data_IF_653414328399
#
_entry.id   IF_653414328399
#
_cell.length_a   1.000
_cell.length_b   1.000
_cell.length_c   1.000
_cell.angle_alpha   90.00
_cell.angle_beta   90.00
_cell.angle_gamma   90.00
#
_symmetry.space_group_name_H-M   'P 1'
#
loop_
_entity.id
_entity.type
_entity.pdbx_description
1 polymer ?
#
# COMPACT_ATOMS: atom_id res chain seq x y z
N UNK A 1 -5.97 -0.51 -16.81
CA UNK A 1 -6.36 -1.48 -15.62
C UNK A 1 -6.11 -0.36 -14.50
N UNK A 2 -6.99 -0.67 -13.17
CA UNK A 2 -6.57 0.09 -12.72
C UNK A 2 -5.34 0.29 -11.68
N UNK A 3 -4.74 1.69 -11.39
CA UNK A 3 -3.57 1.41 -10.57
C UNK A 3 -3.87 0.62 -9.29
N UNK A 4 -2.82 -0.18 -9.02
CA UNK A 4 -3.16 -0.78 -7.26
C UNK A 4 -1.94 0.25 -6.64
N UNK A 5 -2.19 0.72 -5.33
CA UNK A 5 -1.77 1.31 -4.67
C UNK A 5 -1.69 0.27 -3.03
N UNK A 6 -0.45 0.44 -1.81
CA UNK A 6 -0.95 0.53 -0.68
C UNK A 6 -1.20 0.77 -0.17
N UNK A 7 -2.64 1.08 1.19
CA UNK A 7 -2.80 1.78 1.79
C UNK A 7 -2.30 1.44 3.50
N UNK A 8 -1.43 2.26 4.03
CA UNK A 8 -0.70 1.52 5.41
C UNK A 8 -1.66 2.54 6.13
N UNK A 9 -2.63 3.22 6.53
CA UNK A 9 -2.75 3.85 7.39
C UNK A 9 -4.39 4.05 7.25
N UNK A 10 -4.75 4.07 8.90
CA UNK A 10 -6.58 4.42 8.68
C UNK A 10 -7.04 5.79 7.61
N UNK A 11 -7.48 5.67 6.94
CA UNK A 11 -8.18 6.65 6.12
C UNK A 11 -9.43 6.69 6.11
N UNK A 12 -10.37 7.85 6.25
CA UNK A 12 -11.66 7.62 6.58
C UNK A 12 -12.54 7.38 5.29
N UNK A 13 -13.15 6.70 5.40
CA UNK A 13 -14.13 6.03 4.67
C UNK A 13 -14.78 6.79 3.21
N UNK A 14 -14.69 8.48 3.35
CA UNK A 14 -15.05 8.73 2.20
C UNK A 14 -13.83 9.28 1.25
N UNK A 15 -12.54 9.40 1.44
CA UNK A 15 -11.24 8.73 0.86
C UNK A 15 -11.13 7.80 0.11
N UNK A 16 -11.41 7.16 1.33
CA UNK A 16 -11.05 5.21 0.83
C UNK A 16 -11.81 4.85 -0.49
N UNK A 17 -13.17 5.15 -0.57
CA UNK A 17 -13.92 5.10 -1.18
C UNK A 17 -13.83 5.62 -2.50
N UNK A 18 -13.15 7.25 -2.79
CA UNK A 18 -12.53 7.70 -3.90
C UNK A 18 -11.66 7.26 -4.54
N UNK A 19 -10.55 6.69 -3.36
CA UNK A 19 -9.48 5.58 -3.73
C UNK A 19 -9.73 4.24 -4.77
N UNK A 20 -10.89 3.37 -3.88
CA UNK A 20 -11.37 2.59 -4.69
C UNK A 20 -12.06 2.32 -5.81
N UNK A 21 -12.51 3.96 -6.30
CA UNK A 21 -12.90 4.16 -7.42
C UNK A 21 -12.18 4.39 -8.25
N UNK A 22 -11.13 5.26 -8.16
CA UNK A 22 -9.55 5.31 -9.11
C UNK A 22 -8.49 4.02 -9.27
N UNK A 23 -8.84 3.27 -7.94
CA UNK A 23 -7.48 2.70 -7.94
C UNK A 23 -7.87 1.35 -6.86
N UNK A 24 -6.68 0.53 -7.34
CA UNK A 24 -6.93 -1.24 -6.39
C UNK A 24 -6.44 -0.43 -5.01
N UNK A 25 -6.97 -0.73 -3.85
CA UNK A 25 -6.90 -0.15 -2.78
C UNK A 25 -6.35 -1.54 -2.06
N UNK A 26 -5.23 -1.34 -2.03
CA UNK A 26 -5.40 -2.79 -0.35
C UNK A 26 -4.27 -1.86 0.60
N UNK A 27 -5.15 -2.57 1.53
CA UNK A 27 -4.81 -2.04 2.75
C UNK A 27 -4.06 -2.96 3.86
N UNK A 28 -2.97 -2.14 4.51
CA UNK A 28 -2.15 -3.06 5.50
C UNK A 28 -1.98 -2.46 6.65
N UNK A 29 -1.86 -2.91 7.36
CA UNK A 29 -1.71 -2.32 9.19
C UNK A 29 -0.51 -1.90 9.43
N UNK A 30 0.58 -2.21 8.37
CA UNK A 30 1.74 -1.71 8.82
C UNK A 30 2.92 -1.91 7.54
N UNK A 31 3.91 -1.25 7.67
CA UNK A 31 5.07 -1.56 6.36
C UNK A 31 5.77 -2.75 7.18
N UNK A 32 6.04 -3.46 8.24
CA UNK A 32 6.80 -4.11 8.85
C UNK A 32 7.13 -5.04 7.82
N UNK A 33 8.37 -6.16 8.15
CA UNK A 33 8.96 -6.42 7.14
C UNK A 33 7.86 -8.06 6.93
N UNK A 34 7.46 -8.26 7.87
CA UNK A 34 6.29 -9.86 7.77
C UNK A 34 5.22 -9.48 7.42
N UNK A 35 4.32 -8.10 7.01
CA UNK A 35 3.36 -7.59 6.59
C UNK A 35 3.30 -7.28 5.09
N UNK A 36 4.49 -6.58 4.42
CA UNK A 36 5.45 -6.84 3.51
C UNK A 36 5.33 -7.81 3.16
N UNK A 37 6.09 -9.16 3.22
CA UNK A 37 6.02 -10.27 3.16
C UNK A 37 5.02 -11.16 2.92
N UNK A 38 3.71 -10.77 4.08
CA UNK A 38 2.53 -11.85 3.49
C UNK A 38 1.79 -10.77 2.36
N UNK A 39 1.92 -9.52 2.16
CA UNK A 39 1.20 -9.10 1.20
C UNK A 39 2.40 -8.60 -0.10
N UNK A 40 3.28 -9.30 -0.01
CA UNK A 40 4.41 -9.08 -1.03
C UNK A 40 3.64 -9.31 -2.67
N UNK A 41 2.79 -9.77 -2.84
CA UNK A 41 2.20 -9.57 -4.27
C UNK A 41 1.19 -8.54 -4.64
N UNK A 42 0.83 -8.25 -3.92
CA UNK A 42 0.38 -6.40 -3.53
C UNK A 42 1.33 -5.44 -3.80
N UNK A 43 2.39 -5.60 -2.84
CA UNK A 43 3.80 -4.46 -3.10
C UNK A 43 4.34 -4.56 -4.02
N UNK A 44 4.45 -5.65 -4.70
CA UNK A 44 5.09 -6.33 -6.53
C UNK A 44 3.91 -5.45 -7.24
N UNK A 45 2.88 -5.30 -7.14
CA UNK A 45 2.05 -4.73 -8.20
C UNK A 45 1.09 -3.60 -7.84
N UNK A 46 1.98 -3.03 -6.27
CA UNK A 46 1.69 -0.95 -6.37
C UNK A 46 2.19 -0.43 -6.98
N UNK A 47 1.99 0.37 -7.64
CA UNK A 47 2.56 1.63 -8.10
C UNK A 47 2.61 2.91 -7.52
N UNK A 48 2.10 2.91 -6.13
CA UNK A 48 2.52 3.76 -5.18
C UNK A 48 2.37 3.42 -3.61
N UNK A 49 2.76 3.78 -2.38
CA UNK A 49 2.57 4.06 -1.06
C UNK A 49 1.44 5.19 -0.89
N UNK A 50 0.52 4.59 0.16
CA UNK A 50 -0.31 5.83 0.52
C UNK A 50 -0.22 5.33 2.10
N UNK A 51 0.24 6.57 2.86
CA UNK A 51 0.19 6.47 4.49
C UNK A 51 1.04 7.67 4.80
N UNK A 52 1.14 7.71 5.93
CA UNK A 52 1.09 8.74 7.15
C UNK A 52 2.33 8.22 8.37
N UNK A 53 3.37 8.82 8.79
CA UNK A 53 4.08 8.27 10.06
C UNK A 53 4.81 6.97 10.19
N UNK A 54 4.99 6.21 9.08
CA UNK A 54 6.19 5.00 8.69
C UNK A 54 6.56 5.06 7.96
N UNK A 55 7.96 4.55 7.97
CA UNK A 55 9.43 5.09 7.37
C UNK A 55 9.36 3.86 6.20
N UNK A 56 9.75 4.26 5.16
CA UNK A 56 9.84 3.70 4.15
C UNK A 56 11.26 3.35 3.67
N UNK A 57 11.36 2.00 4.31
CA UNK A 57 12.96 1.76 4.64
C UNK A 57 13.35 0.78 2.83
N UNK A 58 14.88 0.88 2.86
CA UNK A 58 15.17 0.33 1.75
C UNK A 58 14.78 -0.78 1.14
N UNK A 59 14.83 -2.01 2.20
CA UNK A 59 14.09 -3.09 1.85
C UNK A 59 12.82 -3.65 1.47
N UNK A 60 11.83 -2.44 1.48
CA UNK A 60 10.53 -2.32 1.30
C UNK A 60 10.52 -1.51 -0.26
N UNK A 61 11.73 -1.07 -0.97
CA UNK A 61 11.94 -0.31 -1.77
C UNK A 61 12.46 -1.33 -3.05
N UNK A 62 13.04 -2.34 -2.35
CA UNK A 62 13.92 -3.48 -3.04
C UNK A 62 12.95 -4.51 -3.26
N UNK A 63 11.50 -4.48 -2.48
CA UNK A 63 10.57 -5.11 -3.04
C UNK A 63 9.47 -4.46 -4.10
N UNK A 64 9.95 -3.33 -4.45
CA UNK A 64 8.78 -2.43 -5.55
C UNK A 64 9.88 -2.46 -6.94
N UNK A 65 9.80 -3.18 -7.81
CA UNK A 65 10.85 -2.96 -8.87
C UNK A 65 10.60 -1.83 -9.66
#
# INVERSE_FOLDING_TARGET
>A
MKPSIILYKTLPDDLLHRLEAHFTVTQVPNLHPETVARHAQAFASAQGLLGASETVNRALLEKMP
#
